data_IF_530187165613
#
_entry.id   IF_530187165613
#
_cell.length_a   1.000
_cell.length_b   1.000
_cell.length_c   1.000
_cell.angle_alpha   90.00
_cell.angle_beta   90.00
_cell.angle_gamma   90.00
#
_symmetry.space_group_name_H-M   'P 1'
#
loop_
_entity.id
_entity.type
_entity.pdbx_description
1 polymer ?
#
# COMPACT_ATOMS: atom_id res chain seq x y z
N UNK A 1 -14.59 -15.98 -64.85
CA UNK A 1 -14.08 -16.46 -63.64
C UNK A 1 -13.16 -15.57 -62.99
N UNK A 2 -14.28 -14.64 -62.10
CA UNK A 2 -13.31 -13.27 -61.50
C UNK A 2 -12.88 -13.98 -60.08
N UNK A 3 -11.51 -12.85 -59.95
CA UNK A 3 -10.55 -13.51 -58.94
C UNK A 3 -11.48 -12.64 -57.55
N UNK A 4 -11.35 -13.51 -56.64
CA UNK A 4 -11.72 -12.84 -55.21
C UNK A 4 -10.69 -12.08 -55.40
N UNK A 5 -10.89 -11.10 -54.07
CA UNK A 5 -10.40 -9.78 -53.30
C UNK A 5 -10.17 -10.50 -52.36
N UNK A 6 -8.54 -10.68 -52.21
CA UNK A 6 -7.59 -11.20 -50.69
C UNK A 6 -7.69 -9.83 -49.57
N UNK A 7 -8.49 -10.02 -48.99
CA UNK A 7 -9.01 -9.50 -47.87
C UNK A 7 -7.43 -8.97 -47.04
N UNK A 8 -7.39 -7.93 -47.05
CA UNK A 8 -6.01 -7.25 -46.40
C UNK A 8 -6.11 -7.47 -44.88
N UNK A 9 -6.25 -8.54 -43.94
CA UNK A 9 -5.91 -8.53 -42.64
C UNK A 9 -5.41 -7.75 -42.53
N UNK A 10 -5.52 -6.87 -41.92
CA UNK A 10 -4.86 -5.54 -41.20
C UNK A 10 -3.89 -5.98 -40.33
N UNK A 11 -2.75 -6.21 -40.28
CA UNK A 11 -1.77 -6.16 -39.12
C UNK A 11 -1.63 -5.37 -37.86
N UNK A 12 -1.93 -4.01 -38.26
CA UNK A 12 -2.05 -2.74 -37.66
C UNK A 12 -2.45 -3.52 -36.26
N UNK A 13 -3.86 -4.36 -36.11
CA UNK A 13 -4.62 -4.33 -35.06
C UNK A 13 -4.17 -5.24 -33.93
N UNK A 14 -2.51 -5.98 -34.28
CA UNK A 14 -2.07 -6.84 -33.32
C UNK A 14 -1.21 -6.70 -32.19
N UNK A 15 -0.67 -5.55 -32.71
CA UNK A 15 0.54 -4.77 -31.48
C UNK A 15 0.45 -3.62 -30.87
N UNK A 16 -0.27 -3.08 -30.71
CA UNK A 16 -0.84 -1.82 -30.05
C UNK A 16 -1.50 -1.87 -28.61
N UNK A 17 -0.76 -2.77 -27.82
CA UNK A 17 -1.34 -3.48 -26.60
C UNK A 17 0.02 -2.73 -25.77
N UNK A 18 -0.47 -1.23 -25.32
CA UNK A 18 0.76 -0.37 -24.73
C UNK A 18 1.18 -0.41 -23.35
N UNK A 19 2.14 -0.82 -22.55
CA UNK A 19 2.85 -0.95 -21.45
C UNK A 19 1.59 -0.29 -20.49
N UNK A 20 0.97 0.60 -20.73
CA UNK A 20 -0.05 1.04 -19.25
C UNK A 20 -1.19 0.32 -19.35
N UNK A 21 -1.59 -0.67 -20.57
CA UNK A 21 -2.65 -1.68 -20.93
C UNK A 21 -2.11 -2.90 -20.28
N UNK A 22 -0.98 -2.99 -19.85
CA UNK A 22 -0.54 -4.21 -19.49
C UNK A 22 -0.23 -4.40 -18.06
N UNK A 23 -0.13 -3.42 -17.51
CA UNK A 23 0.39 -3.03 -16.00
C UNK A 23 -1.02 -2.75 -15.21
N UNK A 24 -1.84 -1.91 -16.01
CA UNK A 24 -3.39 -2.13 -15.73
C UNK A 24 -4.37 -3.22 -15.28
N UNK A 25 -3.30 -4.52 -16.35
CA UNK A 25 -4.37 -5.30 -16.15
C UNK A 25 -3.46 -6.45 -15.18
N UNK A 26 -2.33 -6.32 -14.59
CA UNK A 26 -1.76 -7.04 -13.87
C UNK A 26 -2.28 -6.51 -12.35
N UNK A 27 -2.44 -5.21 -12.36
CA UNK A 27 -2.76 -4.20 -10.76
C UNK A 27 -3.94 -5.37 -10.49
N UNK A 28 -4.91 -4.96 -11.82
CA UNK A 28 -6.41 -5.55 -11.49
C UNK A 28 -6.20 -7.11 -10.89
N UNK A 29 -5.45 -8.06 -11.53
CA UNK A 29 -5.16 -9.03 -11.32
C UNK A 29 -4.93 -9.77 -10.16
N UNK A 30 -4.31 -8.97 -9.18
CA UNK A 30 -3.99 -8.85 -7.67
C UNK A 30 -5.24 -8.77 -6.84
N UNK A 31 -5.27 -10.31 -6.05
CA UNK A 31 -6.19 -10.32 -4.79
C UNK A 31 -6.60 -8.36 -3.72
N UNK A 32 -7.55 -8.49 -3.67
CA UNK A 32 -8.30 -6.93 -3.62
C UNK A 32 -8.24 -6.05 -2.79
N UNK A 33 -7.62 -6.62 -1.54
CA UNK A 33 -7.24 -6.30 0.12
C UNK A 33 -6.06 -5.56 -0.24
N UNK A 34 -5.39 -7.58 -0.66
CA UNK A 34 -3.64 -6.84 -0.83
C UNK A 34 -3.89 -5.23 -1.73
N UNK A 35 -4.26 -5.03 -2.76
CA UNK A 35 -3.49 -4.52 -3.84
C UNK A 35 -4.14 -2.93 -3.01
N UNK A 36 -5.52 -2.48 -2.22
CA UNK A 36 -5.59 -1.62 -1.65
C UNK A 36 -4.45 -1.27 -0.81
N UNK A 37 -4.13 -2.37 0.68
CA UNK A 37 -3.56 -2.06 1.19
C UNK A 37 -1.95 -1.32 0.78
N UNK A 38 -1.11 -1.96 0.03
CA UNK A 38 -0.20 -1.85 -0.38
C UNK A 38 -0.35 -0.31 -1.66
N UNK A 39 -1.57 -0.14 -2.34
CA UNK A 39 -1.50 1.32 -2.90
C UNK A 39 -2.01 2.41 -1.87
N UNK A 40 -2.62 2.23 -0.80
CA UNK A 40 -2.53 2.82 0.33
C UNK A 40 -1.28 3.40 0.92
N UNK A 41 -0.08 2.46 0.94
CA UNK A 41 1.24 2.88 1.79
C UNK A 41 1.81 3.09 0.69
N UNK A 42 1.95 2.87 -0.47
CA UNK A 42 2.66 3.63 -1.04
C UNK A 42 1.85 5.11 -1.48
N UNK A 43 0.88 5.57 -1.62
CA UNK A 43 0.52 7.14 -1.44
C UNK A 43 1.14 7.79 -0.25
N UNK A 44 0.59 7.14 0.48
CA UNK A 44 0.84 7.83 1.71
C UNK A 44 2.85 8.14 1.79
N UNK A 45 3.24 7.18 1.59
CA UNK A 45 4.70 7.57 1.48
C UNK A 45 4.99 8.47 0.67
N UNK A 46 4.45 8.28 -0.77
CA UNK A 46 4.85 9.56 -1.84
C UNK A 46 3.86 10.59 -1.36
N UNK A 47 2.99 11.08 -0.65
CA UNK A 47 2.31 12.17 0.23
C UNK A 47 3.51 12.62 1.53
N UNK A 48 3.92 11.62 2.08
CA UNK A 48 5.17 12.33 3.38
C UNK A 48 6.03 12.74 2.39
N UNK A 49 6.76 12.11 1.22
CA UNK A 49 7.78 12.76 0.78
C UNK A 49 7.61 13.99 0.07
N UNK A 50 6.48 14.35 -0.49
CA UNK A 50 5.96 15.82 -0.54
C UNK A 50 6.20 17.04 0.79
N UNK A 51 5.41 16.22 2.00
CA UNK A 51 5.28 17.03 2.93
C UNK A 51 6.78 17.26 4.05
N UNK A 52 7.96 16.74 3.60
CA UNK A 52 9.20 17.20 3.82
C UNK A 52 9.45 18.51 3.45
N UNK A 53 9.07 18.62 2.11
CA UNK A 53 9.01 20.28 1.74
C UNK A 53 8.16 21.30 2.36
N UNK A 54 7.44 21.08 3.78
CA UNK A 54 6.45 21.64 4.09
C UNK A 54 6.47 21.30 5.80
N UNK A 55 7.90 21.99 6.52
CA UNK A 55 8.01 21.22 7.91
C UNK A 55 7.34 21.13 8.61
N UNK A 56 5.93 22.49 8.77
CA UNK A 56 5.29 22.65 9.70
C UNK A 56 4.03 21.46 9.72
N UNK A 57 3.60 21.16 8.09
CA UNK A 57 2.55 19.95 7.49
C UNK A 57 3.05 18.68 8.14
N UNK A 58 4.48 18.67 8.05
CA UNK A 58 5.24 16.99 8.38
C UNK A 58 4.96 17.14 9.69
N UNK A 59 5.01 17.81 10.54
CA UNK A 59 5.45 17.63 11.89
C UNK A 59 3.38 17.83 12.38
N UNK A 60 2.68 18.38 12.13
CA UNK A 60 1.28 17.85 11.93
C UNK A 60 0.99 16.75 11.90
N UNK A 61 1.17 16.21 10.77
CA UNK A 61 1.09 14.75 10.67
C UNK A 61 1.88 13.63 11.26
N UNK A 62 3.45 14.08 11.91
CA UNK A 62 3.55 13.33 12.41
C UNK A 62 3.31 13.47 14.47
N UNK A 63 2.76 13.81 14.40
CA UNK A 63 1.75 14.34 16.03
C UNK A 63 0.45 13.97 16.26
N UNK A 64 0.02 13.60 15.17
CA UNK A 64 -1.45 13.03 14.96
C UNK A 64 -1.67 12.26 14.64
N UNK A 65 -0.77 11.58 13.79
CA UNK A 65 -1.23 10.25 12.81
C UNK A 65 0.17 9.11 13.17
N UNK A 66 1.30 9.75 13.38
CA UNK A 66 2.08 8.30 14.29
C UNK A 66 1.24 8.03 15.53
N UNK A 67 2.18 6.78 15.87
CA UNK A 67 2.01 6.56 17.00
C UNK A 67 2.74 6.64 18.36
N UNK A 68 2.24 7.05 19.09
CA UNK A 68 2.67 8.11 20.48
C UNK A 68 1.89 7.24 21.51
N UNK A 69 3.14 6.03 22.08
CA UNK A 69 2.38 5.00 22.77
C UNK A 69 2.38 5.74 24.33
N UNK A 70 1.97 7.00 24.71
CA UNK A 70 1.94 7.29 25.84
C UNK A 70 0.87 7.65 26.18
N UNK A 71 0.91 7.20 27.71
CA UNK A 71 -0.23 7.11 28.22
C UNK A 71 -0.70 8.27 29.47
N UNK A 72 -2.17 9.13 29.00
CA UNK A 72 -3.15 8.88 28.51
C UNK A 72 -3.14 9.63 27.15
N UNK A 73 -2.22 9.98 26.73
CA UNK A 73 -2.48 10.68 25.31
C UNK A 73 -2.92 10.24 24.25
N UNK A 74 -2.16 8.82 23.87
CA UNK A 74 -3.37 7.90 23.03
C UNK A 74 -4.42 7.43 23.10
N UNK A 75 -5.16 8.09 24.32
CA UNK A 75 -7.09 7.93 24.54
C UNK A 75 -7.12 9.43 23.93
N UNK A 76 -6.32 10.38 23.86
CA UNK A 76 -6.83 11.36 23.13
C UNK A 76 -6.79 11.01 21.21
N UNK A 77 -6.38 10.33 21.20
CA UNK A 77 -5.53 10.11 19.76
C UNK A 77 -5.90 8.59 19.11
N UNK A 78 -7.29 7.68 19.34
CA UNK A 78 -6.97 6.45 19.55
C UNK A 78 -6.74 6.02 18.09
N UNK A 79 -7.06 6.72 16.74
CA UNK A 79 -6.94 6.59 15.14
C UNK A 79 -5.33 6.18 15.45
N UNK A 80 -4.19 6.70 16.47
CA UNK A 80 -2.85 6.32 15.81
C UNK A 80 -2.54 4.83 15.85
N UNK A 81 -3.34 4.11 16.50
CA UNK A 81 -3.56 2.93 16.85
C UNK A 81 -3.25 1.92 15.16
N UNK A 82 -4.30 2.77 14.62
CA UNK A 82 -4.41 2.32 13.04
C UNK A 82 -3.13 2.66 12.09
N UNK A 83 -3.86 4.34 12.09
CA UNK A 83 -2.97 5.07 11.22
C UNK A 83 -1.39 4.81 10.71
N UNK A 84 -0.90 4.66 12.32
CA UNK A 84 0.72 4.75 12.08
C UNK A 84 1.34 3.03 11.16
N UNK A 85 0.57 2.09 10.55
CA UNK A 85 0.45 1.13 10.50
C UNK A 85 0.87 1.37 8.70
N UNK A 86 0.04 2.88 8.25
CA UNK A 86 0.65 2.92 7.10
C UNK A 86 1.47 3.93 6.88
N UNK A 87 2.33 4.29 8.32
CA UNK A 87 3.20 6.00 8.32
C UNK A 87 4.55 5.17 8.02
N UNK A 88 4.99 5.32 6.22
CA UNK A 88 6.22 5.30 6.19
C UNK A 88 6.72 6.64 5.82
N UNK A 89 7.66 7.51 6.30
CA UNK A 89 7.54 8.97 6.46
C UNK A 89 9.13 8.93 6.67
N UNK A 90 9.91 7.59 6.48
CA UNK A 90 11.31 7.97 5.98
C UNK A 90 11.91 8.38 5.02
N UNK A 91 12.53 9.70 4.43
CA UNK A 91 13.22 9.90 3.30
C UNK A 91 14.73 9.07 2.54
N UNK A 92 14.76 9.21 1.98
CA UNK A 92 16.18 8.96 1.42
C UNK A 92 16.10 7.40 0.71
N UNK A 93 17.09 7.03 0.60
CA UNK A 93 17.38 5.83 0.49
C UNK A 93 16.87 4.55 2.03
N UNK A 94 17.52 4.82 2.98
CA UNK A 94 16.53 4.00 4.08
C UNK A 94 14.91 3.92 4.11
N UNK A 95 14.35 5.04 4.02
CA UNK A 95 12.71 5.17 3.89
C UNK A 95 12.43 4.61 2.47
N UNK A 96 13.03 4.36 1.05
CA UNK A 96 12.88 4.15 0.61
C UNK A 96 13.08 2.43 -0.02
N UNK A 97 13.82 1.66 0.88
CA UNK A 97 14.46 0.23 1.19
C UNK A 97 13.29 0.04 2.24
N UNK A 98 13.13 0.68 3.74
CA UNK A 98 12.19 0.27 4.30
C UNK A 98 10.66 0.36 3.14
N UNK A 99 10.02 0.99 2.90
CA UNK A 99 8.41 0.72 2.49
C UNK A 99 8.47 -0.59 1.11
N UNK A 100 10.01 -0.74 0.65
CA UNK A 100 9.39 -1.29 -0.73
C UNK A 100 9.99 -3.05 -0.29
N UNK A 101 10.79 -3.24 0.56
CA UNK A 101 10.70 -4.42 1.85
C UNK A 101 9.57 -4.87 2.26
N UNK A 102 8.66 -3.62 2.91
CA UNK A 102 7.19 -4.35 3.59
C UNK A 102 6.86 -4.65 2.52
N UNK A 103 6.28 -3.86 1.55
CA UNK A 103 5.79 -4.55 0.42
C UNK A 103 6.08 -5.27 -0.18
N UNK A 104 7.24 -5.54 -0.61
CA UNK A 104 7.82 -6.88 -0.76
C UNK A 104 7.29 -8.51 -0.39
N UNK A 105 7.34 -7.99 1.14
CA UNK A 105 7.19 -9.26 2.01
C UNK A 105 5.29 -9.18 2.46
N UNK A 106 4.76 -8.21 1.85
CA UNK A 106 3.18 -8.06 2.04
C UNK A 106 2.67 -8.76 0.97
N UNK A 107 3.42 -8.28 -0.33
CA UNK A 107 2.88 -9.10 -1.62
C UNK A 107 2.93 -10.20 -1.44
N UNK A 108 4.21 -11.07 -1.33
CA UNK A 108 4.67 -12.51 -0.99
C UNK A 108 3.80 -13.47 -0.30
N UNK A 109 3.41 -13.09 0.71
CA UNK A 109 3.19 -13.75 1.69
C UNK A 109 1.32 -13.24 2.14
N UNK A 110 1.14 -12.19 1.63
CA UNK A 110 -0.31 -11.69 1.87
C UNK A 110 -0.89 -11.57 0.27
N UNK A 111 -0.23 -11.87 -0.49
CA UNK A 111 -1.36 -12.29 -2.16
C UNK A 111 -1.61 -13.89 -1.42
N UNK A 112 -0.73 -14.42 -0.96
CA UNK A 112 -0.76 -16.13 -0.74
C UNK A 112 -2.02 -16.41 0.78
N UNK A 113 -2.00 -15.45 1.53
CA UNK A 113 -2.31 -15.47 2.44
C UNK A 113 -4.33 -14.91 1.68
N UNK A 114 -4.33 -14.28 0.94
CA UNK A 114 -5.62 -13.90 1.11
C UNK A 114 -6.16 -14.55 -0.26
N UNK A 115 -5.63 -15.19 -0.91
CA UNK A 115 -6.57 -16.02 -2.27
C UNK A 115 -6.68 -17.40 -1.23
N UNK A 116 -6.31 -17.51 -0.03
CA UNK A 116 -6.68 -19.19 0.93
C UNK A 116 -8.02 -18.66 1.81
N UNK A 117 -7.47 -17.45 2.04
CA UNK A 117 -8.59 -17.03 3.22
C UNK A 117 -9.51 -15.45 2.76
N UNK A 118 -9.37 -15.45 1.78
CA UNK A 118 -10.26 -13.97 1.37
C UNK A 118 -9.95 -12.97 1.65
N UNK A 119 -10.59 -11.78 1.44
CA UNK A 119 -10.02 -10.44 1.69
C UNK A 119 -10.62 -10.10 3.17
N UNK A 120 -11.73 -10.60 3.80
CA UNK A 120 -12.31 -10.14 4.73
C UNK A 120 -11.31 -10.12 6.12
N UNK A 121 -11.00 -11.66 6.07
CA UNK A 121 -9.51 -12.56 7.03
C UNK A 121 -8.47 -11.70 6.56
N UNK A 122 -7.77 -11.33 5.49
CA UNK A 122 -6.79 -10.50 5.30
C UNK A 122 -6.85 -9.28 6.31
N UNK A 123 -7.91 -8.32 6.27
CA UNK A 123 -8.28 -7.23 6.94
C UNK A 123 -8.23 -7.30 8.12
N UNK A 124 -8.54 -8.45 8.39
CA UNK A 124 -8.57 -8.53 9.75
C UNK A 124 -7.72 -8.99 10.68
N UNK A 125 -7.05 -9.70 10.04
CA UNK A 125 -5.48 -10.11 10.27
C UNK A 125 -4.16 -8.71 10.54
N UNK A 126 -4.38 -8.22 9.53
CA UNK A 126 -3.49 -6.99 9.12
C UNK A 126 -3.95 -5.41 10.00
N UNK A 127 -5.46 -5.42 10.14
CA UNK A 127 -5.67 -4.58 11.47
C UNK A 127 -5.49 -4.80 12.85
N UNK A 128 -5.90 -6.25 13.02
CA UNK A 128 -5.67 -6.44 14.44
C UNK A 128 -4.37 -6.60 15.05
N UNK A 129 -3.09 -7.16 13.96
CA UNK A 129 -2.09 -7.37 14.14
C UNK A 129 -1.83 -6.13 14.30
N UNK A 130 -1.96 -4.99 13.83
CA UNK A 130 -1.30 -3.47 13.68
C UNK A 130 -1.85 -2.73 15.13
N UNK A 131 -3.27 -3.00 15.33
CA UNK A 131 -3.70 -2.79 16.44
C UNK A 131 -2.79 -3.32 18.25
N UNK A 132 -2.64 -4.50 17.75
CA UNK A 132 -2.02 -5.44 18.82
C UNK A 132 -0.54 -4.75 18.82
N UNK A 133 0.46 -4.73 17.88
CA UNK A 133 1.30 -4.25 18.02
C UNK A 133 1.58 -2.82 18.36
N UNK A 134 0.79 -1.92 17.99
CA UNK A 134 0.78 -0.35 18.91
C UNK A 134 0.13 -0.86 20.57
N UNK A 135 -0.39 -1.59 20.77
CA UNK A 135 -1.05 -1.62 22.31
C UNK A 135 0.29 -2.37 23.12
N UNK A 136 0.94 -3.55 22.23
CA UNK A 136 2.01 -3.99 23.05
C UNK A 136 3.55 -2.99 22.91
N UNK A 137 3.32 -2.03 22.10
CA UNK A 137 4.12 -0.96 22.06
C UNK A 137 4.04 0.03 23.61
N UNK A 138 3.07 0.12 23.68
CA UNK A 138 2.64 0.53 24.74
C UNK A 138 2.37 0.26 26.34
N UNK A 139 2.04 -1.27 26.28
CA UNK A 139 2.52 -1.99 27.31
C UNK A 139 4.05 -2.21 27.51
N UNK A 140 5.31 -2.36 26.38
CA UNK A 140 6.60 -2.73 26.94
C UNK A 140 7.60 -1.05 27.07
N UNK A 141 6.73 -0.17 26.51
CA UNK A 141 7.25 1.19 26.48
C UNK A 141 6.59 2.43 27.01
N UNK A 142 6.20 2.52 28.68
CA UNK A 142 5.59 2.91 29.13
C UNK A 142 6.24 4.84 29.16
#
# INVERSE_FOLDING_TARGET
MSPTPIQNVGWGSIVKRTAVNQFRTWYYRQPSALRTIVTINVAVYVVAQFLHLWPAGFRFVMDHLALHPVFPDILFEPWQLVTYNFMHTSGGLSGLLHIGFNMLWLFWIGKEFERMHGSRQFWTVYLVTGVGGGLMCLLLQP
#
